data_IF_745802131053
#
_entry.id   IF_745802131053
#
_cell.length_a   1.000
_cell.length_b   1.000
_cell.length_c   1.000
_cell.angle_alpha   90.00
_cell.angle_beta   90.00
_cell.angle_gamma   90.00
#
_symmetry.space_group_name_H-M   'P 1'
#
loop_
_entity.id
_entity.type
_entity.pdbx_description
1 polymer ?
#
# COMPACT_ATOMS: atom_id res chain seq x y z
N UNK A 1 22.82 -38.64 8.74
CA UNK A 1 21.40 -37.74 7.93
C UNK A 1 21.29 -36.32 7.23
N UNK A 2 20.88 -36.52 6.10
CA UNK A 2 20.99 -35.59 4.99
C UNK A 2 20.10 -34.52 5.20
N UNK A 3 19.84 -33.34 5.91
CA UNK A 3 19.01 -32.92 5.85
C UNK A 3 18.84 -31.58 4.95
N UNK A 4 17.87 -31.68 4.17
CA UNK A 4 17.53 -30.67 2.82
C UNK A 4 18.01 -29.38 3.36
N UNK A 5 18.96 -28.11 2.64
CA UNK A 5 19.30 -27.19 2.60
C UNK A 5 18.38 -26.16 2.07
N UNK A 6 17.64 -25.51 3.02
CA UNK A 6 16.24 -24.62 2.30
C UNK A 6 17.14 -23.36 1.19
N UNK A 7 16.52 -23.01 -0.09
CA UNK A 7 17.37 -22.00 -1.04
C UNK A 7 17.92 -20.46 -0.41
N UNK A 8 19.56 -20.79 -0.21
CA UNK A 8 19.71 -19.74 0.53
C UNK A 8 19.65 -17.99 -1.12
N UNK A 9 18.47 -17.45 -1.12
CA UNK A 9 18.13 -16.04 -1.32
C UNK A 9 18.72 -15.14 0.08
N UNK A 10 19.61 -15.03 0.00
CA UNK A 10 20.17 -13.81 0.79
C UNK A 10 18.84 -12.85 0.52
N UNK A 11 18.15 -12.26 1.16
CA UNK A 11 18.08 -10.85 0.74
C UNK A 11 18.66 -9.83 1.05
N UNK A 12 19.99 -9.52 0.11
CA UNK A 12 20.46 -8.61 -0.29
C UNK A 12 19.74 -7.18 -0.52
N UNK A 13 19.91 -6.12 0.71
CA UNK A 13 19.73 -4.87 1.08
C UNK A 13 20.89 -4.12 0.23
N UNK A 14 21.09 -3.58 -0.24
CA UNK A 14 21.47 -2.77 -1.50
C UNK A 14 21.37 -1.62 -0.31
N UNK A 15 22.36 -0.93 0.73
CA UNK A 15 22.39 0.54 1.11
C UNK A 15 23.52 1.00 0.18
N UNK A 16 23.20 1.64 -1.30
CA UNK A 16 24.09 2.82 -1.73
C UNK A 16 24.25 2.35 -3.20
N UNK A 17 23.30 2.88 -3.70
CA UNK A 17 23.54 2.98 -5.27
C UNK A 17 22.15 4.18 -6.18
N UNK A 18 22.48 4.60 -6.74
CA UNK A 18 21.53 5.85 -7.04
C UNK A 18 20.23 5.07 -7.54
N UNK A 19 19.10 5.84 -7.04
CA UNK A 19 17.97 5.49 -6.86
C UNK A 19 17.13 5.51 -8.25
N UNK A 20 17.06 4.10 -8.75
CA UNK A 20 16.52 3.67 -10.11
C UNK A 20 15.53 2.91 -9.82
N UNK A 21 14.86 2.58 -8.95
CA UNK A 21 13.49 2.25 -8.44
C UNK A 21 12.80 3.20 -7.52
N UNK A 22 12.22 3.76 -7.92
CA UNK A 22 11.18 4.40 -7.21
C UNK A 22 10.52 3.87 -6.07
N UNK A 23 11.05 4.60 -4.85
CA UNK A 23 9.65 3.89 -3.50
C UNK A 23 8.63 4.36 -3.79
N UNK A 24 8.05 2.43 -4.19
CA UNK A 24 6.51 2.09 -4.49
C UNK A 24 6.35 3.38 -2.75
N UNK A 25 4.89 4.27 -3.11
CA UNK A 25 4.55 5.11 -2.59
C UNK A 25 4.13 4.22 -0.96
N UNK A 26 4.78 4.81 0.34
CA UNK A 26 4.09 4.27 1.44
C UNK A 26 2.18 4.20 1.99
N UNK A 27 1.93 4.77 0.50
CA UNK A 27 0.73 5.28 0.89
C UNK A 27 -0.71 3.66 1.20
N UNK A 28 -0.26 2.66 0.93
CA UNK A 28 -1.05 1.14 1.59
C UNK A 28 -0.67 0.91 2.46
N UNK A 29 -0.09 1.25 3.67
CA UNK A 29 0.37 0.19 4.85
C UNK A 29 -1.05 -0.43 5.34
N UNK A 30 -0.65 -1.82 5.10
CA UNK A 30 -2.24 -2.64 5.84
C UNK A 30 -2.13 -3.02 6.93
N UNK A 31 -0.58 -2.66 7.80
CA UNK A 31 -0.23 -3.03 8.83
C UNK A 31 0.84 -2.28 9.54
N UNK A 32 0.39 -1.79 10.36
CA UNK A 32 1.91 -0.79 11.12
C UNK A 32 1.93 -1.24 12.57
N UNK A 33 3.16 -1.84 12.95
CA UNK A 33 3.28 -2.02 14.24
C UNK A 33 4.41 -1.17 14.66
N UNK A 34 4.01 -0.99 15.86
CA UNK A 34 5.47 0.13 16.86
C UNK A 34 5.27 -0.56 18.09
N UNK A 35 6.97 -0.61 18.57
CA UNK A 35 7.01 -0.79 19.96
C UNK A 35 7.78 0.36 20.52
N UNK A 36 6.70 0.43 21.31
CA UNK A 36 7.00 1.42 22.68
C UNK A 36 7.14 1.45 23.87
N UNK A 37 8.21 1.82 24.59
CA UNK A 37 8.06 1.35 26.09
C UNK A 37 7.11 1.20 27.01
N UNK A 38 6.72 0.29 27.82
CA UNK A 38 5.17 0.43 28.57
C UNK A 38 5.45 1.54 29.75
N UNK A 39 3.95 1.82 29.33
CA UNK A 39 3.73 3.09 30.73
C UNK A 39 4.57 4.46 29.97
N UNK A 40 4.62 4.52 28.68
CA UNK A 40 5.25 5.60 28.10
C UNK A 40 3.91 6.59 27.65
N UNK A 41 3.96 8.16 27.61
CA UNK A 41 3.04 8.91 26.86
C UNK A 41 3.11 8.26 25.68
N UNK A 42 3.88 8.20 25.13
CA UNK A 42 3.76 7.17 23.88
C UNK A 42 2.62 6.38 23.46
N UNK A 43 2.42 5.63 24.16
CA UNK A 43 1.93 4.52 24.35
C UNK A 43 0.37 4.91 24.31
N UNK A 44 0.22 5.73 25.40
CA UNK A 44 -1.56 6.70 25.67
C UNK A 44 -1.32 7.20 24.56
N UNK A 45 -0.99 8.35 23.85
CA UNK A 45 -0.53 8.75 22.31
C UNK A 45 -1.40 8.24 21.43
N UNK A 46 -0.66 6.95 21.17
CA UNK A 46 -0.32 5.64 19.82
C UNK A 46 -2.04 5.20 20.21
N UNK A 47 -2.07 4.33 21.24
CA UNK A 47 -3.60 3.77 21.85
C UNK A 47 -4.97 4.44 21.71
N UNK A 48 -4.58 5.96 21.58
CA UNK A 48 -5.98 6.64 21.78
C UNK A 48 -5.87 7.10 20.08
N UNK A 49 -5.44 7.16 19.14
CA UNK A 49 -5.39 7.46 17.36
C UNK A 49 -6.44 6.24 17.20
N UNK A 50 -7.32 6.83 16.69
CA UNK A 50 -8.44 5.96 15.97
C UNK A 50 -8.40 6.66 14.29
N UNK A 51 -8.17 5.51 13.35
CA UNK A 51 -7.96 5.78 11.88
C UNK A 51 -9.55 5.26 11.74
N UNK A 52 -10.24 6.30 10.62
CA UNK A 52 -10.86 6.05 9.79
C UNK A 52 -11.10 5.83 8.62
N UNK A 53 -11.68 5.08 8.24
CA UNK A 53 -11.97 4.56 6.42
C UNK A 53 -13.23 4.50 5.97
N UNK A 54 -13.26 5.28 4.80
CA UNK A 54 -14.66 4.77 3.98
C UNK A 54 -14.12 3.92 3.28
N UNK A 55 -15.30 2.94 3.38
CA UNK A 55 -15.06 2.02 2.52
C UNK A 55 -15.93 1.68 1.13
N UNK A 56 -15.98 2.28 0.25
CA UNK A 56 -17.06 2.60 -1.10
C UNK A 56 -16.93 1.26 -1.71
N UNK A 57 -18.40 0.95 -1.55
CA UNK A 57 -18.87 0.16 -2.71
C UNK A 57 -19.15 0.52 -4.21
N UNK A 58 -19.16 -0.60 -5.04
CA UNK A 58 -19.98 -0.35 -6.45
C UNK A 58 -18.56 0.54 -7.33
N UNK A 59 -17.78 1.27 -6.96
CA UNK A 59 -16.72 1.52 -7.92
C UNK A 59 -16.41 1.40 -9.28
N UNK A 60 -16.30 2.51 -10.49
CA UNK A 60 -15.38 1.67 -11.37
C UNK A 60 -14.48 2.32 -11.85
N UNK A 61 -13.95 1.70 -12.17
CA UNK A 61 -12.48 2.44 -12.57
C UNK A 61 -12.62 3.28 -13.83
N UNK A 62 -13.17 3.32 -14.61
CA UNK A 62 -13.52 4.83 -15.82
C UNK A 62 -13.88 5.83 -14.72
N UNK A 63 -15.24 5.56 -14.36
CA UNK A 63 -15.29 6.89 -13.18
C UNK A 63 -14.29 7.79 -12.40
N UNK A 64 -13.38 6.45 -11.80
CA UNK A 64 -12.14 7.41 -11.32
C UNK A 64 -11.30 8.45 -11.93
N UNK A 65 -11.16 7.33 -13.18
CA UNK A 65 -10.12 8.13 -14.23
C UNK A 65 -10.60 9.24 -14.89
N UNK A 66 -12.04 9.20 -15.38
CA UNK A 66 -12.42 10.56 -15.41
C UNK A 66 -12.77 11.51 -14.30
N UNK A 67 -13.15 11.27 -13.07
CA UNK A 67 -12.98 12.26 -11.79
C UNK A 67 -11.51 12.92 -11.89
N UNK A 68 -10.24 11.73 -11.90
CA UNK A 68 -9.29 12.82 -11.68
C UNK A 68 -8.64 14.04 -12.12
N UNK A 69 -8.47 15.11 -11.91
CA UNK A 69 -8.29 16.58 -12.56
C UNK A 69 -6.53 16.98 -11.35
N UNK A 70 -6.31 17.77 -12.30
CA UNK A 70 -4.84 18.07 -12.00
C UNK A 70 -4.27 18.77 -10.91
N UNK A 71 -6.22 19.95 -10.77
CA UNK A 71 -5.89 20.41 -10.04
C UNK A 71 -6.35 19.87 -8.22
N UNK A 72 -6.93 19.22 -8.27
CA UNK A 72 -7.01 18.16 -7.06
C UNK A 72 -6.23 17.74 -6.45
N UNK A 73 -5.16 17.40 -7.28
CA UNK A 73 -3.47 16.94 -7.21
C UNK A 73 -2.93 17.90 -6.29
N UNK A 74 -3.12 19.17 -6.64
CA UNK A 74 -1.95 20.05 -6.51
C UNK A 74 -2.18 20.77 -4.97
N UNK A 75 -3.82 20.56 -4.55
CA UNK A 75 -4.07 21.27 -3.36
C UNK A 75 -4.77 19.83 -2.71
N UNK A 76 -4.24 18.48 -2.63
CA UNK A 76 -4.91 17.62 -1.81
C UNK A 76 -4.01 16.37 -2.00
N UNK A 77 -2.85 16.15 -1.03
CA UNK A 77 -1.71 14.97 -0.96
C UNK A 77 -2.22 14.13 -0.87
N UNK A 78 -3.47 14.07 -0.42
CA UNK A 78 -4.50 12.32 0.03
C UNK A 78 -5.10 11.83 -0.26
N UNK A 79 -5.42 11.94 -2.12
CA UNK A 79 -6.35 11.20 -2.77
C UNK A 79 -5.55 9.83 -3.68
N UNK A 80 -4.67 9.48 -2.86
CA UNK A 80 -4.04 8.14 -3.10
C UNK A 80 -5.03 7.14 -3.26
N UNK A 81 -5.94 6.16 -4.30
CA UNK A 81 -6.94 4.93 -4.22
C UNK A 81 -6.07 3.95 -4.83
N UNK A 82 -7.03 2.75 -3.76
CA UNK A 82 -6.38 1.66 -4.42
C UNK A 82 -7.29 0.45 -3.96
N UNK A 83 -7.58 -0.78 -4.96
CA UNK A 83 -8.18 -1.85 -4.42
C UNK A 83 -7.37 -2.93 -5.08
N UNK A 84 -7.60 -4.19 -4.31
CA UNK A 84 -7.17 -5.21 -4.47
C UNK A 84 -8.48 -6.61 -4.76
N UNK A 85 -8.13 -7.35 -5.52
CA UNK A 85 -8.90 -8.83 -5.46
C UNK A 85 -8.36 -9.97 -6.31
N UNK A 86 -9.20 -10.85 -6.33
CA UNK A 86 -8.88 -11.78 -7.16
C UNK A 86 -8.28 -11.62 -8.95
N UNK A 87 -9.26 -10.53 -9.21
CA UNK A 87 -8.43 -9.76 -10.77
C UNK A 87 -7.95 -8.94 -10.79
N UNK A 88 -7.38 -8.74 -9.74
CA UNK A 88 -6.43 -7.96 -9.78
C UNK A 88 -6.08 -7.06 -8.92
N UNK A 89 -5.37 -5.65 -8.97
CA UNK A 89 -4.83 -4.62 -8.03
C UNK A 89 -4.86 -3.67 -8.99
N UNK A 90 -5.04 -2.24 -8.10
CA UNK A 90 -4.89 -1.33 -9.12
C UNK A 90 -4.59 -0.38 -7.84
N UNK A 91 -3.90 0.99 -8.50
CA UNK A 91 -3.69 1.95 -7.13
C UNK A 91 -3.65 3.25 -8.00
N UNK A 92 -4.40 4.91 -7.11
CA UNK A 92 -3.82 5.99 -8.04
C UNK A 92 -2.72 6.79 -7.48
N UNK A 93 -1.61 6.80 -7.84
CA UNK A 93 -0.51 8.00 -7.03
C UNK A 93 -1.19 9.01 -7.28
N UNK A 94 -2.03 9.67 -6.10
CA UNK A 94 -2.10 11.20 -6.56
C UNK A 94 -1.04 12.01 -7.01
N UNK A 95 -0.11 12.16 -5.85
CA UNK A 95 1.09 12.68 -5.64
C UNK A 95 1.51 12.77 -7.58
N UNK A 96 1.92 11.64 -7.73
CA UNK A 96 2.62 11.64 -9.35
C UNK A 96 1.96 11.85 -10.53
N UNK A 97 0.61 11.36 -10.38
CA UNK A 97 -0.46 11.53 -10.83
C UNK A 97 -0.74 10.33 -11.68
N UNK A 98 -0.34 9.42 -11.58
CA UNK A 98 0.00 7.94 -12.45
C UNK A 98 -1.25 7.26 -11.29
N UNK A 99 -1.65 6.23 -12.67
CA UNK A 99 -2.69 5.07 -12.68
C UNK A 99 -1.74 3.47 -12.71
N UNK A 100 -1.77 2.88 -11.96
CA UNK A 100 -1.44 1.73 -12.14
C UNK A 100 -2.06 0.44 -11.80
N UNK A 101 -2.05 -0.39 -12.66
CA UNK A 101 -3.21 -1.36 -12.38
C UNK A 101 -2.38 -2.88 -12.61
N UNK A 102 -2.56 -3.90 -12.10
CA UNK A 102 -1.92 -5.07 -12.19
C UNK A 102 -2.62 -6.37 -12.09
N UNK A 103 -2.97 -6.59 -13.00
CA UNK A 103 -3.49 -7.79 -13.59
C UNK A 103 -2.86 -8.88 -14.16
N UNK A 104 -4.03 -10.34 -13.93
CA UNK A 104 -3.74 -11.74 -14.54
C UNK A 104 -3.85 -11.97 -16.22
N UNK A 105 -3.02 -12.39 -17.21
CA UNK A 105 -3.12 -12.51 -18.40
C UNK A 105 -4.65 -12.79 -18.76
N UNK A 106 -5.44 -13.48 -18.71
CA UNK A 106 -7.02 -13.54 -18.87
C UNK A 106 -7.49 -12.10 -19.09
N UNK A 107 -7.55 -11.38 -17.73
CA UNK A 107 -8.43 -10.26 -17.89
C UNK A 107 -7.03 -8.92 -18.91
N UNK A 108 -5.93 -9.37 -19.03
CA UNK A 108 -4.62 -8.95 -19.78
C UNK A 108 -5.78 -8.75 -21.55
N UNK A 109 -5.88 -9.69 -21.63
CA UNK A 109 -6.41 -10.05 -23.04
C UNK A 109 -7.11 -9.72 -23.15
N UNK A 110 -8.00 -9.26 -22.53
CA UNK A 110 -9.87 -8.97 -22.36
C UNK A 110 -9.52 -7.50 -22.57
N UNK A 111 -9.11 -6.88 -21.93
CA UNK A 111 -8.91 -5.61 -21.77
C UNK A 111 -8.07 -4.36 -23.06
N UNK A 112 -7.08 -5.59 -24.03
CA UNK A 112 -6.43 -5.25 -24.52
C UNK A 112 -5.48 -3.87 -24.17
N UNK A 113 -5.46 -2.98 -23.39
CA UNK A 113 -5.02 -1.84 -23.11
C UNK A 113 -3.31 -2.18 -22.57
N UNK A 114 -2.40 -1.36 -23.64
CA UNK A 114 -1.23 -1.84 -23.27
C UNK A 114 -0.19 -2.23 -22.28
N UNK A 115 0.52 -3.11 -21.87
CA UNK A 115 1.43 -2.99 -20.40
C UNK A 115 2.50 -4.42 -20.68
N UNK A 116 3.08 -4.22 -19.33
CA UNK A 116 4.53 -4.99 -19.46
C UNK A 116 4.06 -6.06 -18.34
N UNK A 117 4.65 -7.17 -18.80
CA UNK A 117 4.13 -8.26 -17.97
C UNK A 117 5.56 -8.67 -17.51
N UNK A 118 5.55 -8.93 -15.92
CA UNK A 118 5.93 -9.00 -14.93
C UNK A 118 5.51 -10.68 -14.25
N UNK A 119 6.25 -11.58 -13.72
CA UNK A 119 5.92 -12.74 -13.51
C UNK A 119 4.58 -13.56 -13.60
N UNK A 120 4.31 -13.13 -14.15
CA UNK A 120 2.92 -14.07 -15.22
C UNK A 120 1.71 -13.06 -14.69
N UNK A 121 1.96 -11.70 -14.42
CA UNK A 121 1.08 -10.70 -14.23
C UNK A 121 1.39 -9.88 -14.82
N UNK A 122 0.38 -8.58 -15.95
CA UNK A 122 0.75 -7.49 -16.84
C UNK A 122 -0.03 -6.32 -15.93
N UNK A 123 1.15 -5.13 -15.91
CA UNK A 123 1.66 -3.79 -15.13
C UNK A 123 0.80 -3.05 -16.12
N UNK A 124 -0.11 -2.03 -15.87
CA UNK A 124 -1.07 -1.15 -16.98
C UNK A 124 -0.62 0.30 -16.20
N UNK A 125 0.19 1.42 -17.19
CA UNK A 125 0.44 2.64 -16.39
C UNK A 125 0.18 3.60 -17.06
N UNK A 126 -0.57 4.10 -16.80
CA UNK A 126 -1.14 5.63 -17.11
C UNK A 126 -1.33 6.87 -16.66
N UNK A 127 -0.28 7.80 -17.02
CA UNK A 127 -0.15 9.31 -16.84
C UNK A 127 -1.65 9.92 -16.33
N UNK A 128 -2.15 10.22 -15.75
CA UNK A 128 -3.65 10.75 -15.08
C UNK A 128 -2.70 12.53 -15.35
N UNK A 129 -1.83 13.19 -15.82
CA UNK A 129 -1.45 14.30 -15.68
C UNK A 129 -1.47 15.08 -17.37
N UNK A 130 -1.47 13.53 -18.32
CA UNK A 130 -1.59 13.62 -19.47
C UNK A 130 -2.90 12.84 -20.50
N UNK A 131 -4.16 13.73 -20.44
CA UNK A 131 -4.78 13.18 -20.79
C UNK A 131 -5.43 12.73 -22.04
N UNK A 132 -4.07 13.11 -23.27
CA UNK A 132 -4.08 13.22 -24.94
C UNK A 132 -3.91 12.45 -25.05
N UNK A 133 -2.63 11.64 -24.16
CA UNK A 133 -2.38 10.49 -24.75
C UNK A 133 -3.14 8.95 -25.18
N UNK A 134 -2.56 8.16 -26.11
CA UNK A 134 -3.28 7.13 -26.79
C UNK A 134 -3.23 6.24 -25.89
N UNK A 135 -2.68 5.86 -24.84
CA UNK A 135 -3.13 4.96 -23.95
C UNK A 135 -4.10 5.76 -22.49
N UNK A 136 -4.08 6.61 -22.37
CA UNK A 136 -5.20 7.26 -21.29
C UNK A 136 -6.38 6.69 -21.97
N UNK A 137 -7.12 7.20 -23.44
CA UNK A 137 -8.09 7.18 -24.00
C UNK A 137 -8.29 5.63 -24.02
N UNK A 138 -7.85 4.70 -24.95
CA UNK A 138 -7.50 3.03 -24.49
C UNK A 138 -7.89 2.57 -23.37
N UNK A 139 -7.25 3.14 -22.30
CA UNK A 139 -7.28 2.14 -20.72
C UNK A 139 -8.86 3.16 -20.47
N UNK A 140 -9.10 4.48 -20.56
CA UNK A 140 -10.47 4.89 -20.60
C UNK A 140 -11.66 3.91 -21.14
N UNK A 141 -11.27 3.58 -22.54
CA UNK A 141 -12.83 3.17 -23.21
C UNK A 141 -12.61 1.57 -22.34
N UNK A 142 -11.82 1.13 -22.55
CA UNK A 142 -11.57 -0.36 -21.79
C UNK A 142 -12.03 -0.95 -20.37
N UNK A 143 -11.49 0.57 -19.65
CA UNK A 143 -12.27 0.24 -18.17
C UNK A 143 -13.50 0.79 -18.54
N UNK A 144 -14.30 1.72 -19.06
CA UNK A 144 -15.84 1.64 -19.31
C UNK A 144 -16.06 1.06 -19.68
N UNK A 145 -16.10 -0.34 -21.06
CA UNK A 145 -16.45 -1.54 -21.02
C UNK A 145 -16.04 -2.47 -20.10
N UNK A 146 -15.80 -2.27 -18.87
CA UNK A 146 -15.52 -3.58 -18.08
C UNK A 146 -16.33 -3.27 -17.21
N UNK A 147 -17.39 -4.40 -17.03
CA UNK A 147 -18.10 -3.94 -15.77
C UNK A 147 -17.95 -4.75 -14.19
N UNK A 148 -16.46 -4.31 -14.40
CA UNK A 148 -15.93 -4.93 -12.72
C UNK A 148 -16.31 -3.35 -11.88
N UNK A 149 -16.63 -3.74 -10.93
CA UNK A 149 -16.58 -2.98 -10.04
C UNK A 149 -15.75 -3.39 -8.33
N UNK A 150 -15.09 -1.99 -8.29
CA UNK A 150 -14.23 -2.66 -6.79
C UNK A 150 -14.63 -2.20 -5.77
N UNK A 151 -14.38 -2.90 -4.66
CA UNK A 151 -14.51 -2.36 -3.35
C UNK A 151 -13.44 -1.38 -2.87
N UNK A 152 -13.46 0.32 -2.75
CA UNK A 152 -12.17 1.07 -2.76
C UNK A 152 -11.97 1.48 -1.36
N UNK A 153 -11.27 1.73 -0.72
CA UNK A 153 -10.61 1.80 0.39
C UNK A 153 -10.04 3.67 0.69
N UNK A 154 -10.62 4.83 1.29
CA UNK A 154 -9.98 5.99 1.09
C UNK A 154 -10.25 6.61 2.85
N UNK A 155 -9.29 7.52 2.90
CA UNK A 155 -9.51 8.37 4.48
C UNK A 155 -10.72 8.87 4.24
N UNK A 156 -11.25 8.57 5.88
CA UNK A 156 -12.38 9.37 6.00
C UNK A 156 -12.01 11.05 6.31
N UNK A 157 -11.49 12.05 5.38
CA UNK A 157 -11.35 13.40 5.87
C UNK A 157 -12.43 14.27 5.28
N UNK A 158 -12.81 14.82 6.10
CA UNK A 158 -14.36 15.24 6.32
C UNK A 158 -14.16 16.76 5.29
N UNK A 159 -13.15 17.07 4.94
CA UNK A 159 -12.56 18.12 3.97
C UNK A 159 -12.99 18.04 2.52
N UNK A 160 -12.63 16.42 2.56
CA UNK A 160 -13.16 16.16 0.71
C UNK A 160 -14.30 16.87 0.24
N UNK A 161 -14.35 17.70 0.17
CA UNK A 161 -15.29 18.54 -1.30
C UNK A 161 -15.86 17.36 -2.20
N UNK A 162 -16.49 16.91 -2.35
CA UNK A 162 -17.42 15.57 -3.62
C UNK A 162 -16.16 15.46 -4.66
N UNK A 163 -16.06 13.72 -4.72
CA UNK A 163 -15.17 13.54 -5.52
C UNK A 163 -16.61 12.39 -6.21
N UNK A 164 -16.76 12.08 -7.43
CA UNK A 164 -18.19 10.98 -7.75
C UNK A 164 -18.19 10.43 -6.79
N UNK A 165 -17.43 9.90 -5.77
CA UNK A 165 -17.58 8.45 -5.19
C UNK A 165 -18.69 8.35 -3.85
N UNK A 166 -19.04 10.16 -3.27
CA UNK A 166 -19.94 10.33 -2.15
C UNK A 166 -20.81 9.96 -2.37
N UNK A 167 -21.21 9.83 -3.80
CA UNK A 167 -22.69 9.39 -4.23
C UNK A 167 -23.11 7.75 -4.34
N UNK A 168 -21.66 6.77 -4.16
CA UNK A 168 -22.16 6.03 -3.85
C UNK A 168 -22.30 5.59 -2.15
N UNK A 169 -22.58 4.01 -2.51
CA UNK A 169 -23.44 3.79 -1.12
C UNK A 169 -22.05 3.43 -0.46
N UNK A 170 -21.08 3.75 0.46
CA UNK A 170 -19.88 3.64 1.67
C UNK A 170 -20.81 3.25 3.20
N UNK A 171 -19.44 2.40 3.62
CA UNK A 171 -19.52 2.41 4.83
C UNK A 171 -18.62 3.18 5.75
N UNK A 172 -18.56 3.68 6.82
CA UNK A 172 -17.47 4.05 7.74
C UNK A 172 -16.52 2.55 8.24
N UNK A 173 -15.40 2.34 8.50
CA UNK A 173 -14.65 1.46 9.16
C UNK A 173 -14.14 2.53 10.30
N UNK A 174 -13.97 2.25 11.61
CA UNK A 174 -12.77 2.66 12.09
C UNK A 174 -12.27 1.29 12.82
N UNK A 175 -10.59 1.98 12.37
CA UNK A 175 -9.56 0.69 13.09
C UNK A 175 -9.02 1.64 14.39
N UNK A 176 -8.84 0.54 15.37
CA UNK A 176 -8.60 0.85 16.69
C UNK A 176 -7.44 -0.13 16.81
N UNK A 177 -6.28 0.72 17.52
CA UNK A 177 -4.73 0.35 18.01
C UNK A 177 -5.07 -1.35 18.57
N UNK A 178 -4.63 -2.23 18.65
CA UNK A 178 -4.56 -3.27 19.47
C UNK A 178 -3.02 -2.77 19.71
N UNK A 179 -3.07 -2.96 21.07
CA UNK A 179 -1.97 -3.02 22.58
C UNK A 179 -2.02 -4.30 22.93
N UNK A 180 -0.92 -5.04 22.76
CA UNK A 180 -0.31 -5.83 22.58
C UNK A 180 1.37 -5.72 24.47
N UNK A 181 0.73 -5.78 25.17
CA UNK A 181 1.78 -5.80 26.31
C UNK A 181 2.88 -7.40 26.53
N UNK A 182 4.59 -6.82 25.75
CA UNK A 182 5.06 -7.78 26.22
C UNK A 182 5.99 -7.57 27.12
N UNK A 183 6.10 -8.70 28.47
CA UNK A 183 7.24 -8.95 29.69
C UNK A 183 8.35 -9.40 29.12
N UNK A 184 9.13 -8.97 30.15
CA UNK A 184 10.34 -9.99 30.14
C UNK A 184 11.55 -10.03 29.36
N UNK A 185 11.08 -8.51 27.89
CA UNK A 185 11.83 -8.33 26.89
C UNK A 185 12.95 -7.84 26.92
N UNK A 186 14.13 -8.63 26.50
CA UNK A 186 15.60 -8.18 26.49
C UNK A 186 15.86 -7.41 25.48
N UNK A 187 15.91 -6.20 25.48
CA UNK A 187 16.34 -5.01 24.60
C UNK A 187 17.71 -4.79 24.15
N UNK A 188 18.12 -4.68 22.98
CA UNK A 188 19.44 -4.79 22.23
C UNK A 188 20.16 -3.28 22.98
N UNK A 189 21.15 -3.37 23.58
CA UNK A 189 21.65 -2.30 23.71
C UNK A 189 22.98 -1.92 23.40
N UNK A 190 22.64 -0.71 22.29
CA UNK A 190 24.02 0.27 22.18
C UNK A 190 23.52 1.04 20.81
N UNK A 191 23.63 1.76 20.40
CA UNK A 191 23.87 2.72 18.89
C UNK A 191 25.14 1.59 18.39
N UNK A 192 25.20 1.42 17.05
CA UNK A 192 25.96 0.89 16.06
C UNK A 192 27.37 1.42 16.34
N UNK A 193 28.18 0.58 16.80
CA UNK A 193 29.83 1.04 16.72
C UNK A 193 30.47 0.88 15.01
N UNK A 194 30.81 2.10 14.65
CA UNK A 194 31.05 2.26 13.25
C UNK A 194 31.59 0.81 12.60
N UNK A 195 32.34 0.43 13.26
CA UNK A 195 32.97 -1.02 12.49
C UNK A 195 31.56 -2.01 12.30
N UNK A 196 30.71 -2.41 12.82
CA UNK A 196 29.66 -3.33 12.95
C UNK A 196 28.43 -2.83 13.23
N UNK A 197 28.56 -1.94 12.21
CA UNK A 197 26.84 -0.81 11.96
C UNK A 197 26.10 -1.90 11.19
N UNK A 198 26.58 -2.42 10.28
CA UNK A 198 25.20 -3.72 9.46
C UNK A 198 24.91 -4.74 10.28
N UNK A 199 26.10 -4.93 11.14
CA UNK A 199 25.58 -6.30 12.23
C UNK A 199 24.54 -6.26 12.94
N UNK A 200 24.69 -4.79 13.71
CA UNK A 200 23.68 -4.30 14.79
C UNK A 200 22.37 -4.03 13.71
N UNK A 201 22.51 -3.51 13.10
CA UNK A 201 21.33 -2.70 12.07
C UNK A 201 20.14 -4.49 12.00
N UNK A 202 20.99 -5.37 11.51
CA UNK A 202 20.58 -6.64 11.37
C UNK A 202 20.13 -7.25 12.85
N UNK A 203 20.36 -7.45 13.37
CA UNK A 203 20.16 -7.82 14.89
C UNK A 203 18.77 -7.00 15.48
N UNK A 204 19.06 -6.02 15.43
CA UNK A 204 18.21 -5.20 15.77
C UNK A 204 16.45 -5.08 14.67
N UNK A 205 16.69 -5.85 13.41
CA UNK A 205 15.55 -5.66 12.48
C UNK A 205 15.10 -6.96 12.88
N UNK A 206 16.22 -8.16 13.50
CA UNK A 206 15.33 -9.21 13.65
C UNK A 206 14.75 -9.48 14.47
N UNK A 207 15.25 -8.88 16.12
CA UNK A 207 14.64 -8.11 17.24
C UNK A 207 13.43 -7.73 16.95
N UNK A 208 13.29 -6.86 16.42
CA UNK A 208 11.84 -6.49 16.08
C UNK A 208 10.91 -7.15 15.53
N UNK A 209 11.33 -8.24 14.65
CA UNK A 209 10.74 -9.12 13.80
C UNK A 209 10.23 -10.27 14.88
N UNK A 210 11.08 -10.50 15.61
CA UNK A 210 10.45 -11.61 16.73
C UNK A 210 9.65 -11.10 17.99
N UNK A 211 9.63 -9.59 18.10
CA UNK A 211 8.69 -9.40 19.19
C UNK A 211 7.07 -9.20 18.48
N UNK A 212 7.06 -9.04 17.16
CA UNK A 212 6.05 -9.05 16.55
C UNK A 212 5.44 -10.15 16.22
N UNK A 213 6.34 -11.33 15.86
CA UNK A 213 6.00 -12.55 15.26
C UNK A 213 4.85 -13.23 16.87
N UNK A 214 5.75 -13.25 17.99
CA UNK A 214 5.11 -13.81 18.92
C UNK A 214 3.96 -13.30 19.35
N UNK A 215 3.36 -11.90 19.09
CA UNK A 215 1.69 -11.41 19.09
C UNK A 215 1.01 -11.74 17.91
N UNK A 216 1.57 -12.81 17.15
CA UNK A 216 0.75 -12.66 16.22
C UNK A 216 0.11 -14.28 16.19
N UNK A 217 0.66 -15.00 17.53
CA UNK A 217 -0.07 -16.97 17.81
C UNK A 217 -1.43 -16.64 17.70
N UNK A 218 -2.48 -15.95 17.96
CA UNK A 218 -3.77 -16.42 17.60
C UNK A 218 -4.68 -16.06 16.43
N UNK A 219 -4.49 -16.68 15.35
CA UNK A 219 -5.68 -16.83 14.11
C UNK A 219 -7.39 -16.38 14.85
N UNK A 220 -7.73 -15.29 13.94
CA UNK A 220 -9.31 -14.99 14.08
C UNK A 220 -9.67 -15.17 12.83
#
# INVERSE_FOLDING_TARGET
MNVPSLPKKSLKLHTGSEPDHIPLPTIFTRRLEVIVPAHSPHEARLGAQVARYAITSGVRLADVLSSYTAEETRTKTSTSLSARDEEGAWLIDGQLGIFLMKIPKEIYQTLGISGKETDGAYTIQVDLKDKTTKQYSRAKDALAGWSKVWEVWTIDDKDVTDPPMLKLPHIIKKVEPETVLLKDVLVPSGLPLVEDEDEAWIELFEWVGMCTIGANGSPR
#
